data_IF_891474275091
#
_entry.id   IF_891474275091
#
_cell.length_a   1.000
_cell.length_b   1.000
_cell.length_c   1.000
_cell.angle_alpha   90.00
_cell.angle_beta   90.00
_cell.angle_gamma   90.00
#
_symmetry.space_group_name_H-M   'P 1'
#
loop_
_entity.id
_entity.type
_entity.pdbx_description
1 polymer ?
#
# COMPACT_ATOMS: atom_id res chain seq x y z
N UNK A 1 -19.75 5.09 19.30
CA UNK A 1 -19.61 3.66 18.50
C UNK A 1 -19.74 4.32 17.13
N UNK A 2 -18.72 5.02 16.56
CA UNK A 2 -18.80 5.28 15.16
C UNK A 2 -19.51 4.58 14.22
N UNK A 3 -21.14 5.22 13.72
CA UNK A 3 -21.98 4.25 12.86
C UNK A 3 -21.27 3.58 11.64
N UNK A 4 -21.57 2.42 11.57
CA UNK A 4 -20.86 1.79 10.29
C UNK A 4 -21.13 2.40 8.97
N UNK A 5 -20.37 2.58 7.95
CA UNK A 5 -20.53 3.33 6.76
C UNK A 5 -20.90 2.43 5.61
N UNK A 6 -22.41 2.58 5.41
CA UNK A 6 -23.09 1.96 4.64
C UNK A 6 -22.71 2.44 2.84
N UNK A 7 -22.29 1.24 1.90
CA UNK A 7 -22.07 1.43 0.50
C UNK A 7 -23.31 0.85 -0.17
N UNK A 8 -23.87 1.70 -0.86
CA UNK A 8 -25.63 1.00 -1.07
C UNK A 8 -24.91 0.49 -2.80
N UNK A 9 -25.75 -0.51 -3.28
CA UNK A 9 -26.12 -1.11 -4.47
C UNK A 9 -27.14 -0.50 -5.25
N UNK A 10 -26.59 0.07 -6.53
CA UNK A 10 -28.49 0.30 -6.95
C UNK A 10 -29.16 -0.76 -7.19
N UNK A 11 -30.65 -0.25 -7.11
CA UNK A 11 -31.23 -1.32 -7.66
C UNK A 11 -30.83 -2.24 -9.20
N UNK A 12 -31.07 -3.14 -8.71
CA UNK A 12 -30.54 -4.28 -10.36
C UNK A 12 -29.39 -4.60 -10.59
N UNK A 13 -28.69 -3.32 -10.07
CA UNK A 13 -27.01 -3.50 -9.91
C UNK A 13 -26.46 -4.45 -9.03
N UNK A 14 -25.45 -5.18 -9.73
CA UNK A 14 -24.29 -5.59 -8.59
C UNK A 14 -22.89 -4.71 -8.21
N UNK A 15 -22.64 -3.44 -9.20
CA UNK A 15 -21.78 -2.66 -9.03
C UNK A 15 -22.32 -1.26 -7.99
N UNK A 16 -21.68 -0.88 -7.42
CA UNK A 16 -20.93 0.42 -6.74
C UNK A 16 -19.88 1.15 -6.51
N UNK A 17 -19.95 3.04 -7.09
CA UNK A 17 -18.57 3.25 -6.41
C UNK A 17 -18.64 4.17 -5.17
N UNK A 18 -17.70 3.89 -4.55
CA UNK A 18 -17.53 5.05 -3.36
C UNK A 18 -16.59 5.49 -2.93
N UNK A 19 -16.11 6.77 -2.57
CA UNK A 19 -14.79 7.10 -2.40
C UNK A 19 -13.63 6.53 -3.19
N UNK A 20 -13.70 6.17 -4.47
CA UNK A 20 -12.71 5.84 -5.50
C UNK A 20 -12.60 4.54 -5.49
N UNK A 21 -13.25 4.01 -4.67
CA UNK A 21 -13.15 2.30 -4.88
C UNK A 21 -14.51 1.84 -5.40
N UNK A 22 -14.55 1.07 -6.53
CA UNK A 22 -14.95 0.44 -7.31
C UNK A 22 -15.86 -1.00 -6.62
N UNK A 23 -17.01 -1.19 -6.21
CA UNK A 23 -17.55 -2.11 -5.53
C UNK A 23 -18.17 -3.29 -6.82
N UNK A 24 -17.78 -4.64 -7.15
CA UNK A 24 -18.68 -5.58 -7.38
C UNK A 24 -19.06 -6.86 -6.70
N UNK A 25 -19.99 -7.08 -6.86
CA UNK A 25 -21.12 -8.52 -6.14
C UNK A 25 -20.96 -9.18 -7.30
N UNK A 26 -20.39 -10.44 -7.18
CA UNK A 26 -20.82 -11.50 -8.23
C UNK A 26 -21.74 -12.42 -7.33
N UNK A 27 -22.90 -12.57 -7.38
CA UNK A 27 -24.26 -13.34 -6.59
C UNK A 27 -23.85 -14.92 -6.93
N UNK A 28 -23.22 -15.29 -8.38
CA UNK A 28 -23.25 -16.55 -8.72
C UNK A 28 -22.61 -17.78 -7.80
N UNK A 29 -20.99 -16.46 -7.82
CA UNK A 29 -20.13 -17.16 -7.21
C UNK A 29 -19.62 -16.75 -5.87
N UNK A 30 -20.63 -16.10 -5.16
CA UNK A 30 -20.52 -15.53 -3.75
C UNK A 30 -19.26 -14.60 -3.72
N UNK A 31 -18.60 -13.62 -4.20
CA UNK A 31 -17.47 -13.06 -4.66
C UNK A 31 -17.83 -11.59 -4.54
N UNK A 32 -17.07 -10.69 -3.90
CA UNK A 32 -16.70 -9.35 -3.61
C UNK A 32 -15.51 -8.49 -4.06
N UNK A 33 -15.62 -8.02 -5.49
CA UNK A 33 -14.38 -7.68 -5.57
C UNK A 33 -14.18 -6.00 -5.72
N UNK A 34 -13.53 -5.78 -4.91
CA UNK A 34 -13.01 -4.09 -4.27
C UNK A 34 -11.92 -3.51 -5.69
N UNK A 35 -12.10 -2.49 -6.68
CA UNK A 35 -11.51 -2.00 -7.66
C UNK A 35 -10.76 -0.80 -6.75
N UNK A 36 -9.53 -0.11 -6.94
CA UNK A 36 -9.08 1.64 -6.69
C UNK A 36 -8.04 1.49 -7.42
N UNK A 37 -8.16 2.68 -8.51
CA UNK A 37 -6.62 3.26 -9.11
C UNK A 37 -5.83 4.03 -7.79
N UNK A 38 -4.41 3.20 -7.79
CA UNK A 38 -3.44 3.85 -6.78
C UNK A 38 -3.21 5.02 -7.84
N UNK A 39 -2.34 5.66 -7.00
CA UNK A 39 -0.94 6.74 -7.61
C UNK A 39 -0.24 6.05 -8.43
N UNK A 40 0.32 6.57 -9.91
CA UNK A 40 1.65 6.02 -9.97
C UNK A 40 2.78 5.83 -9.40
N UNK A 41 4.04 4.89 -9.55
CA UNK A 41 4.94 4.52 -7.99
C UNK A 41 5.60 5.86 -8.23
N UNK A 42 5.88 6.67 -9.22
CA UNK A 42 6.54 7.77 -9.39
C UNK A 42 6.11 8.59 -9.70
N UNK A 43 6.68 9.92 -9.08
CA UNK A 43 5.95 11.46 -9.28
C UNK A 43 6.50 11.68 -10.49
N UNK A 44 6.30 12.73 -11.34
CA UNK A 44 6.81 13.64 -12.53
C UNK A 44 7.98 14.53 -12.27
N UNK A 45 8.23 14.52 -10.66
CA UNK A 45 9.46 15.29 -10.62
C UNK A 45 10.66 14.32 -9.96
N UNK A 46 10.42 13.59 -9.44
CA UNK A 46 10.87 11.89 -9.27
C UNK A 46 11.59 11.85 -10.55
N UNK A 47 10.90 11.31 -11.01
CA UNK A 47 11.25 10.95 -12.87
C UNK A 47 12.43 11.41 -13.42
N UNK A 48 12.03 13.29 -13.64
CA UNK A 48 12.70 14.21 -13.83
C UNK A 48 14.16 14.21 -13.18
N UNK A 49 14.62 14.28 -12.14
CA UNK A 49 15.35 13.74 -11.09
C UNK A 49 15.97 12.69 -11.43
N UNK A 50 15.93 11.28 -11.89
CA UNK A 50 15.92 10.28 -12.10
C UNK A 50 16.88 10.59 -13.53
N UNK A 51 16.32 11.28 -14.63
CA UNK A 51 16.67 11.71 -15.80
C UNK A 51 17.84 12.44 -15.37
N UNK A 52 17.84 13.48 -14.82
CA UNK A 52 18.32 14.47 -14.80
C UNK A 52 20.32 13.62 -14.22
N UNK A 53 19.50 13.25 -12.79
CA UNK A 53 21.23 12.26 -12.73
C UNK A 53 21.66 11.41 -13.18
N UNK A 54 20.80 9.90 -13.39
CA UNK A 54 21.68 9.82 -14.94
C UNK A 54 22.35 10.07 -16.23
N UNK A 55 21.64 10.88 -16.38
CA UNK A 55 22.51 11.72 -17.59
C UNK A 55 23.89 12.88 -17.06
N UNK A 56 23.97 12.90 -15.58
CA UNK A 56 25.01 13.62 -14.97
C UNK A 56 26.34 12.33 -14.91
N UNK A 57 25.81 11.27 -14.27
CA UNK A 57 26.28 10.20 -13.58
C UNK A 57 26.58 9.11 -14.29
N UNK A 58 25.55 8.50 -15.04
CA UNK A 58 25.38 7.10 -15.92
C UNK A 58 24.90 5.97 -14.47
N UNK A 59 24.05 4.97 -15.08
CA UNK A 59 23.31 4.39 -13.88
C UNK A 59 24.47 3.89 -13.08
N UNK A 60 25.20 3.24 -13.74
CA UNK A 60 26.59 2.33 -13.02
C UNK A 60 27.26 3.33 -12.40
N UNK A 61 26.94 4.39 -12.11
CA UNK A 61 27.77 5.07 -10.87
C UNK A 61 26.38 5.35 -9.83
N UNK A 62 25.33 5.71 -10.07
CA UNK A 62 24.50 5.79 -9.43
C UNK A 62 23.94 4.40 -8.27
N UNK A 63 24.30 3.36 -9.27
CA UNK A 63 24.17 2.09 -8.24
C UNK A 63 25.41 1.60 -7.18
N UNK A 64 26.57 1.72 -7.91
CA UNK A 64 27.53 2.41 -6.69
C UNK A 64 27.70 3.62 -5.54
N UNK A 65 26.56 4.35 -5.72
CA UNK A 65 26.84 5.21 -4.73
C UNK A 65 25.91 5.09 -4.12
N UNK A 66 24.58 4.34 -4.60
CA UNK A 66 23.40 3.60 -3.58
C UNK A 66 24.35 2.49 -2.24
N UNK A 67 25.01 1.93 -3.52
CA UNK A 67 25.53 0.62 -2.23
C UNK A 67 26.74 1.48 -1.00
N UNK A 68 27.23 2.40 -1.45
CA UNK A 68 28.28 3.01 -1.17
C UNK A 68 27.07 3.72 0.66
N UNK A 69 26.34 4.62 -0.03
CA UNK A 69 25.78 5.12 1.55
C UNK A 69 24.58 4.28 2.21
N UNK A 70 24.58 2.94 1.35
CA UNK A 70 23.92 1.60 2.53
C UNK A 70 24.53 1.07 3.19
N UNK A 71 26.02 2.00 2.95
CA UNK A 71 27.03 0.92 3.94
C UNK A 71 27.97 2.04 5.10
N UNK A 72 27.79 3.01 4.40
CA UNK A 72 27.51 4.65 5.07
C UNK A 72 27.03 4.68 6.22
N UNK A 73 25.41 4.63 6.07
CA UNK A 73 24.18 4.59 7.01
C UNK A 73 24.62 2.82 7.88
N UNK A 74 24.90 1.86 7.25
CA UNK A 74 24.55 0.79 8.21
C UNK A 74 26.26 1.34 9.40
N UNK A 75 27.25 1.69 8.75
CA UNK A 75 28.42 2.41 9.49
C UNK A 75 28.10 3.51 10.92
N UNK A 76 27.46 4.02 10.37
CA UNK A 76 26.85 5.50 11.31
C UNK A 76 25.95 4.89 12.03
N UNK A 77 24.66 4.61 12.15
CA UNK A 77 23.80 3.48 12.77
C UNK A 77 24.73 2.52 13.87
N UNK A 78 26.00 1.86 13.83
CA UNK A 78 26.68 1.47 14.46
C UNK A 78 27.74 2.08 15.41
N UNK A 79 27.99 3.54 14.68
CA UNK A 79 28.84 4.41 15.71
C UNK A 79 27.88 5.26 16.60
N UNK A 80 26.85 5.64 15.88
CA UNK A 80 25.90 6.18 16.94
C UNK A 80 25.28 5.29 18.41
N UNK A 81 24.64 4.06 18.22
CA UNK A 81 24.68 3.16 18.88
C UNK A 81 26.15 2.77 19.78
N UNK A 82 27.06 3.28 19.48
CA UNK A 82 28.30 2.90 20.63
C UNK A 82 28.58 4.30 21.19
N UNK A 83 28.92 5.32 20.44
CA UNK A 83 28.45 6.79 21.74
C UNK A 83 27.28 6.85 22.48
N UNK A 84 26.13 6.24 22.23
CA UNK A 84 24.57 6.28 23.24
C UNK A 84 25.05 5.37 23.99
N UNK A 85 25.60 4.20 23.88
CA UNK A 85 25.65 3.00 25.27
C UNK A 85 26.91 2.68 25.34
N UNK A 86 27.69 3.12 24.82
CA UNK A 86 29.22 2.32 25.70
C UNK A 86 29.27 3.37 27.08
N UNK A 87 28.99 4.56 27.06
CA UNK A 87 29.45 5.05 27.94
C UNK A 87 28.38 4.74 29.38
N UNK A 88 27.02 4.26 28.81
CA UNK A 88 26.47 3.20 30.00
C UNK A 88 27.38 2.29 30.77
N UNK A 89 27.75 1.78 29.73
CA UNK A 89 28.24 0.48 30.21
C UNK A 89 29.46 0.58 31.32
N UNK A 90 30.68 1.63 30.78
CA UNK A 90 31.78 2.13 32.20
C UNK A 90 31.54 2.54 32.70
N UNK A 91 30.37 3.22 33.32
CA UNK A 91 30.26 4.19 34.12
C UNK A 91 30.83 5.63 34.64
N UNK A 92 30.99 5.65 33.37
CA UNK A 92 32.10 7.45 33.03
C UNK A 92 30.44 8.07 33.57
N UNK A 93 31.31 8.72 35.06
CA UNK A 93 30.41 9.77 36.26
C UNK A 93 30.23 11.05 35.58
N UNK A 94 30.91 11.43 34.50
CA UNK A 94 30.93 12.85 34.13
C UNK A 94 30.99 12.58 32.56
N UNK A 95 29.44 13.48 32.08
CA UNK A 95 29.58 13.93 29.95
C UNK A 95 30.67 14.60 30.08
N UNK A 96 32.00 14.27 29.01
CA UNK A 96 32.81 15.12 28.77
C UNK A 96 32.62 15.77 27.36
N UNK A 97 32.59 17.00 27.28
CA UNK A 97 32.36 18.03 26.06
C UNK A 97 32.49 17.03 24.95
N UNK A 98 33.54 16.41 24.58
CA UNK A 98 33.63 15.76 23.72
C UNK A 98 32.78 14.75 23.71
N UNK A 99 31.95 14.16 24.32
CA UNK A 99 31.20 13.14 23.86
C UNK A 99 30.54 13.68 23.92
N UNK A 100 29.28 14.67 24.15
CA UNK A 100 28.14 15.69 23.60
C UNK A 100 28.79 16.14 22.35
N UNK A 101 29.81 16.61 21.69
CA UNK A 101 29.69 17.01 20.78
C UNK A 101 30.15 15.82 19.56
N UNK A 102 30.35 14.54 20.33
CA UNK A 102 30.34 13.68 18.99
C UNK A 102 29.23 12.87 19.07
N UNK A 103 28.18 12.82 20.52
CA UNK A 103 26.14 12.30 20.06
C UNK A 103 26.01 13.99 18.98
N UNK A 104 25.87 14.81 19.13
CA UNK A 104 25.72 16.12 17.90
C UNK A 104 26.05 15.65 16.90
N UNK A 105 27.47 15.97 16.18
CA UNK A 105 27.65 15.23 15.15
C UNK A 105 27.31 14.21 14.83
N UNK A 106 26.82 13.02 15.38
CA UNK A 106 26.62 11.77 14.93
C UNK A 106 25.04 11.52 14.39
N UNK A 107 24.10 12.34 15.22
CA UNK A 107 22.84 12.45 14.81
C UNK A 107 22.81 13.52 13.80
N UNK A 108 23.29 14.62 13.55
CA UNK A 108 23.40 15.40 12.51
C UNK A 108 23.95 14.88 11.24
N UNK A 109 24.99 13.33 11.57
CA UNK A 109 25.56 12.78 10.43
C UNK A 109 24.77 11.51 10.17
N UNK A 110 23.65 11.03 10.87
CA UNK A 110 22.53 10.27 10.79
C UNK A 110 21.86 10.84 9.62
N UNK A 111 21.01 12.07 9.84
CA UNK A 111 19.87 12.67 8.91
C UNK A 111 20.54 12.37 7.86
N UNK A 112 21.78 13.23 7.38
CA UNK A 112 22.53 13.44 6.26
C UNK A 112 22.30 12.26 5.82
N UNK A 113 23.01 10.85 6.40
CA UNK A 113 23.48 9.40 5.72
C UNK A 113 21.62 8.78 5.26
N UNK A 114 20.99 8.92 6.25
CA UNK A 114 19.39 8.44 5.85
C UNK A 114 18.92 9.55 4.50
N UNK A 115 18.81 10.28 4.32
CA UNK A 115 18.42 11.33 3.53
C UNK A 115 19.06 11.34 1.80
N UNK A 116 20.67 10.68 1.64
CA UNK A 116 21.59 10.09 0.74
C UNK A 116 21.00 8.99 0.51
N UNK A 117 21.00 8.13 1.48
CA UNK A 117 20.82 6.87 0.86
C UNK A 117 19.21 6.70 0.74
N UNK A 118 18.21 7.19 0.98
CA UNK A 118 16.88 7.31 0.34
C UNK A 118 16.71 7.64 -0.67
N UNK A 119 17.68 8.99 -0.99
CA UNK A 119 17.86 9.52 -2.31
C UNK A 119 18.52 8.65 -3.50
N UNK A 120 19.07 8.18 -3.12
CA UNK A 120 20.07 7.29 -4.37
C UNK A 120 19.43 5.87 -4.19
N UNK A 121 18.64 5.45 -3.13
CA UNK A 121 18.33 4.23 -3.15
C UNK A 121 16.58 4.24 -3.83
N UNK A 122 16.33 5.46 -4.39
CA UNK A 122 15.17 5.53 -4.83
C UNK A 122 15.11 5.75 -6.45
N UNK A 123 16.23 6.45 -6.31
CA UNK A 123 16.77 7.08 -8.22
C UNK A 123 17.37 5.49 -8.68
N UNK A 124 17.91 4.44 -7.77
CA UNK A 124 18.18 3.47 -8.53
C UNK A 124 17.49 2.43 -8.46
N UNK A 125 15.74 2.60 -7.87
CA UNK A 125 14.82 1.54 -7.76
C UNK A 125 13.98 1.48 -9.22
N UNK A 126 14.00 3.40 -9.66
CA UNK A 126 12.94 3.81 -10.58
C UNK A 126 14.13 3.16 -11.59
N UNK A 127 15.38 3.37 -11.89
CA UNK A 127 16.24 3.08 -13.01
C UNK A 127 16.45 1.37 -13.39
N UNK A 128 16.45 0.56 -12.06
CA UNK A 128 15.92 -0.82 -12.38
C UNK A 128 14.30 -1.03 -13.16
N UNK A 129 13.51 -0.41 -12.23
CA UNK A 129 11.98 -0.70 -13.24
C UNK A 129 11.93 -0.01 -13.78
N UNK A 130 12.13 1.10 -14.19
CA UNK A 130 12.32 1.58 -15.99
C UNK A 130 12.98 0.81 -17.08
N UNK A 131 14.08 -0.10 -16.83
CA UNK A 131 14.68 -1.01 -17.86
C UNK A 131 13.26 -2.06 -18.49
N UNK A 132 14.29 -1.84 -20.04
CA UNK A 132 13.68 -2.29 -20.51
C UNK A 132 14.56 -3.89 -21.28
N UNK A 133 13.92 -4.76 -21.08
CA UNK A 133 14.86 -6.31 -21.18
C UNK A 133 14.84 -6.25 -22.95
N UNK A 134 14.13 -6.00 -23.54
CA UNK A 134 13.74 -6.34 -24.71
C UNK A 134 14.90 -5.12 -25.63
N UNK A 135 15.17 -3.97 -25.44
CA UNK A 135 15.79 -3.13 -25.81
C UNK A 135 17.54 -2.56 -25.30
N UNK A 136 17.40 -3.09 -24.32
CA UNK A 136 18.58 -2.88 -23.26
C UNK A 136 19.00 -1.34 -22.40
N UNK A 137 17.56 -0.49 -22.55
CA UNK A 137 17.90 0.52 -22.04
C UNK A 137 17.28 0.44 -20.88
N UNK A 138 17.59 1.86 -19.76
CA UNK A 138 17.42 2.52 -18.50
C UNK A 138 16.37 3.49 -19.00
N UNK A 139 15.38 4.26 -17.81
CA UNK A 139 14.68 5.04 -17.86
C UNK A 139 13.96 5.25 -19.58
N UNK A 140 13.27 3.88 -20.11
CA UNK A 140 12.59 3.82 -21.44
C UNK A 140 11.19 3.11 -20.71
N UNK A 141 11.08 2.40 -20.03
CA UNK A 141 9.90 1.79 -19.48
C UNK A 141 9.01 3.02 -18.51
N UNK A 142 7.69 3.43 -18.85
CA UNK A 142 7.02 4.26 -18.37
C UNK A 142 5.48 3.47 -17.82
N UNK A 143 4.73 3.38 -16.67
CA UNK A 143 3.27 3.41 -16.14
C UNK A 143 2.64 4.03 -17.36
N UNK A 144 1.72 3.45 -18.61
CA UNK A 144 0.65 3.82 -19.49
C UNK A 144 -0.35 3.55 -18.91
N UNK A 145 -0.86 3.46 -17.80
CA UNK A 145 -2.12 2.95 -17.49
C UNK A 145 -1.93 3.28 -15.22
N UNK A 146 -2.73 3.95 -14.63
CA UNK A 146 -3.27 4.35 -13.52
C UNK A 146 -2.85 2.78 -13.33
N UNK A 147 -1.80 2.18 -12.19
CA UNK A 147 -1.93 1.20 -11.50
C UNK A 147 -3.24 1.07 -10.56
N UNK A 148 -3.60 -0.43 -10.33
CA UNK A 148 -4.84 -0.53 -9.57
C UNK A 148 -4.49 -1.56 -8.49
N UNK A 149 -5.21 -1.30 -7.48
CA UNK A 149 -5.46 -2.06 -6.35
C UNK A 149 -6.68 -2.89 -6.66
N UNK A 150 -6.92 -4.10 -6.51
CA UNK A 150 -7.92 -5.59 -6.83
C UNK A 150 -7.68 -6.40 -5.57
N UNK A 151 -9.28 -6.09 -4.46
CA UNK A 151 -9.42 -6.95 -3.45
C UNK A 151 -10.43 -7.83 -3.76
N UNK A 152 -10.03 -9.14 -3.84
CA UNK A 152 -11.21 -10.61 -4.06
C UNK A 152 -11.69 -10.90 -3.10
N UNK A 153 -12.87 -11.35 -2.60
CA UNK A 153 -13.32 -12.01 -1.22
C UNK A 153 -14.06 -12.91 -1.92
N UNK A 154 -13.71 -14.21 -1.37
CA UNK A 154 -14.43 -15.28 -1.81
C UNK A 154 -15.45 -16.02 -0.11
N UNK A 155 -15.47 -17.27 -0.52
CA UNK A 155 -16.04 -17.98 0.84
C UNK A 155 -15.18 -18.30 1.97
N UNK A 156 -14.13 -18.79 0.95
CA UNK A 156 -12.75 -19.41 1.75
C UNK A 156 -11.50 -18.72 1.60
N UNK A 157 -11.46 -17.38 0.91
CA UNK A 157 -10.23 -17.10 0.31
C UNK A 157 -10.17 -15.55 0.12
N UNK A 158 -9.63 -14.90 0.51
CA UNK A 158 -9.51 -13.41 0.84
C UNK A 158 -8.13 -12.96 0.14
N UNK A 159 -7.87 -12.62 -1.47
CA UNK A 159 -6.70 -12.36 -2.27
C UNK A 159 -6.55 -10.58 -2.23
N UNK A 160 -5.22 -9.86 -2.59
CA UNK A 160 -4.86 -8.42 -2.68
C UNK A 160 -4.02 -8.47 -3.87
N UNK A 161 -4.35 -8.02 -5.34
CA UNK A 161 -3.23 -8.02 -5.97
C UNK A 161 -2.98 -6.52 -6.67
N UNK A 162 -1.94 -5.44 -6.49
CA UNK A 162 -1.95 -4.86 -6.82
C UNK A 162 -1.33 -4.99 -8.73
N UNK A 163 -2.30 -4.23 -10.04
CA UNK A 163 -1.38 -4.21 -10.94
C UNK A 163 -1.15 -3.17 -11.44
N UNK A 164 0.27 -3.16 -12.35
CA UNK A 164 1.21 -2.17 -12.62
C UNK A 164 0.74 -2.45 -14.25
N UNK A 165 0.78 -1.56 -15.08
CA UNK A 165 0.91 -1.51 -16.44
C UNK A 165 1.89 -0.13 -16.91
N UNK A 166 3.27 -1.16 -17.42
CA UNK A 166 4.02 -0.79 -18.19
C UNK A 166 4.52 -0.84 -19.76
N UNK A 167 5.09 0.32 -20.39
CA UNK A 167 5.52 0.32 -21.81
C UNK A 167 6.80 0.87 -22.07
N UNK A 168 7.22 0.51 -22.94
CA UNK A 168 8.76 1.06 -23.61
C UNK A 168 8.31 1.82 -24.11
N UNK A 169 8.85 3.37 -24.41
CA UNK A 169 8.53 4.14 -24.95
C UNK A 169 9.43 4.12 -26.34
N UNK A 170 10.10 3.52 -26.46
CA UNK A 170 11.33 2.75 -27.41
C UNK A 170 11.02 1.99 -28.39
N UNK A 171 10.33 1.06 -27.64
CA UNK A 171 10.17 -0.06 -28.62
C UNK A 171 8.63 -0.88 -28.81
N UNK A 172 7.81 -0.25 -27.83
CA UNK A 172 6.37 -0.26 -28.06
C UNK A 172 5.90 -1.59 -26.92
N UNK A 173 7.55 -2.39 -26.76
CA UNK A 173 6.58 -3.51 -25.38
C UNK A 173 6.22 -3.15 -24.29
N UNK A 174 4.98 -3.61 -24.14
CA UNK A 174 4.02 -3.75 -22.70
C UNK A 174 4.52 -4.86 -21.69
N UNK A 175 4.41 -4.45 -20.80
CA UNK A 175 4.69 -5.62 -19.62
C UNK A 175 3.09 -5.19 -18.66
N UNK A 176 2.36 -6.29 -18.04
CA UNK A 176 1.41 -6.24 -17.22
C UNK A 176 2.15 -6.89 -15.46
N UNK A 177 2.53 -6.60 -14.66
CA UNK A 177 2.94 -7.05 -13.47
C UNK A 177 1.91 -6.87 -12.71
N UNK A 178 1.31 -8.05 -12.33
CA UNK A 178 0.78 -8.37 -11.12
C UNK A 178 1.72 -9.10 -9.77
N UNK A 179 1.59 -8.59 -8.80
CA UNK A 179 1.97 -8.52 -7.30
C UNK A 179 0.84 -8.84 -6.53
N UNK A 180 0.87 -10.33 -5.91
CA UNK A 180 -0.16 -10.21 -4.57
C UNK A 180 0.40 -9.75 -3.31
N UNK A 181 0.01 -9.43 -2.74
CA UNK A 181 0.03 -8.25 -1.37
C UNK A 181 -0.32 -9.77 -0.54
N UNK A 182 0.65 -9.68 0.72
CA UNK A 182 0.19 -10.69 1.96
C UNK A 182 -0.86 -9.72 2.43
N UNK A 183 -1.78 -10.43 2.71
CA UNK A 183 -2.77 -10.48 3.96
C UNK A 183 -3.45 -10.88 4.80
N UNK A 184 -3.28 -10.55 6.22
CA UNK A 184 -4.00 -11.24 7.20
C UNK A 184 -5.52 -10.95 7.23
N UNK A 185 -6.16 -11.98 7.04
CA UNK A 185 -7.74 -11.98 7.16
C UNK A 185 -8.49 -13.04 7.68
N UNK A 186 -8.87 -13.24 8.25
CA UNK A 186 -9.98 -14.08 8.77
C UNK A 186 -11.69 -14.08 9.06
N UNK A 187 -12.56 -14.63 8.79
CA UNK A 187 -13.70 -14.57 8.48
C UNK A 187 -14.61 -14.92 10.20
N UNK A 188 -15.60 -14.10 10.37
CA UNK A 188 -16.47 -13.89 11.56
C UNK A 188 -17.57 -14.82 10.79
N UNK A 189 -18.47 -15.22 11.58
CA UNK A 189 -19.76 -15.72 11.29
C UNK A 189 -21.14 -14.80 10.99
N UNK A 190 -21.70 -14.85 10.31
CA UNK A 190 -22.83 -13.79 9.88
C UNK A 190 -23.70 -13.47 11.35
N UNK A 191 -24.77 -12.91 11.30
CA UNK A 191 -25.29 -12.52 12.21
C UNK A 191 -26.94 -12.70 12.27
N UNK A 192 -27.01 -14.10 12.24
CA UNK A 192 -28.68 -14.51 12.07
C UNK A 192 -29.83 -13.51 12.06
N UNK A 193 -29.73 -12.56 13.59
CA UNK A 193 -30.33 -11.92 13.73
C UNK A 193 -30.77 -10.64 13.93
N UNK A 194 -30.59 -9.79 12.59
CA UNK A 194 -30.66 -8.23 12.30
C UNK A 194 -31.63 -7.55 12.89
N UNK A 195 -32.04 -7.39 14.24
CA UNK A 195 -33.75 -7.42 14.95
C UNK A 195 -34.19 -5.63 14.75
N UNK A 196 -33.64 -4.67 14.22
CA UNK A 196 -33.84 -3.39 13.78
C UNK A 196 -33.60 -2.96 12.60
N UNK A 197 -33.18 -3.61 11.48
CA UNK A 197 -32.77 -2.87 9.90
C UNK A 197 -33.92 -2.50 9.38
N UNK A 198 -34.24 -1.38 8.47
CA UNK A 198 -35.17 -1.13 7.53
C UNK A 198 -34.24 -0.73 6.49
N UNK A 199 -34.96 -1.34 5.25
CA UNK A 199 -34.37 -1.40 3.72
C UNK A 199 -34.00 0.04 3.41
N UNK A 200 -33.51 0.61 3.17
CA UNK A 200 -33.06 2.15 2.54
C UNK A 200 -34.22 2.32 1.35
N UNK A 201 -34.47 1.22 0.25
CA UNK A 201 -35.13 1.55 -0.71
C UNK A 201 -36.36 0.82 -0.82
N UNK A 202 -36.91 -0.12 -0.45
CA UNK A 202 -38.34 -0.39 -0.05
C UNK A 202 -38.97 -0.43 1.12
N UNK A 203 -38.04 0.47 2.23
CA UNK A 203 -38.64 1.31 3.45
C UNK A 203 -39.17 -0.02 4.06
N UNK A 204 -39.17 -1.10 3.46
CA UNK A 204 -39.64 -2.74 4.57
C UNK A 204 -38.65 -2.97 5.80
N UNK A 205 -39.74 -3.09 7.34
CA UNK A 205 -38.86 -3.08 8.34
C UNK A 205 -38.72 -4.55 8.33
N UNK A 206 -36.76 -4.75 8.98
CA UNK A 206 -36.95 -6.43 9.44
C UNK A 206 -36.58 -6.70 7.98
N UNK A 207 -36.48 -6.13 6.74
CA UNK A 207 -35.61 -6.74 5.59
C UNK A 207 -34.69 -7.36 5.38
N UNK A 208 -33.20 -6.68 6.05
CA UNK A 208 -32.35 -6.62 5.40
C UNK A 208 -31.54 -7.89 6.13
N UNK A 209 -31.27 -8.88 5.89
CA UNK A 209 -30.00 -9.40 6.25
C UNK A 209 -28.65 -9.94 5.61
N UNK A 210 -27.97 -10.56 6.57
CA UNK A 210 -26.58 -11.00 6.50
C UNK A 210 -26.24 -11.83 5.53
N UNK A 211 -25.71 -12.00 4.49
CA UNK A 211 -25.99 -13.52 3.55
C UNK A 211 -25.13 -14.10 3.54
N UNK A 212 -23.73 -13.60 4.05
CA UNK A 212 -22.46 -14.10 4.01
C UNK A 212 -21.16 -13.94 5.11
N UNK A 213 -19.87 -14.93 5.44
CA UNK A 213 -19.49 -14.68 6.23
C UNK A 213 -18.75 -12.94 6.34
N UNK A 214 -18.57 -12.56 7.60
CA UNK A 214 -17.81 -10.87 7.79
C UNK A 214 -16.47 -11.07 7.50
N UNK A 215 -15.84 -10.37 6.50
CA UNK A 215 -14.56 -10.43 6.65
C UNK A 215 -13.83 -9.36 7.48
N UNK A 216 -13.00 -9.92 8.00
CA UNK A 216 -12.19 -9.16 8.87
C UNK A 216 -10.79 -8.96 8.40
N UNK A 217 -10.34 -7.96 7.94
CA UNK A 217 -8.75 -7.83 7.45
C UNK A 217 -8.24 -7.02 8.91
N UNK A 218 -7.10 -7.34 9.19
CA UNK A 218 -6.18 -7.20 10.31
C UNK A 218 -4.70 -6.41 9.65
N UNK A 219 -5.19 -5.30 9.56
CA UNK A 219 -4.05 -4.10 8.75
C UNK A 219 -3.67 -3.11 10.39
N UNK A 220 -3.01 -2.06 10.56
CA UNK A 220 -2.88 -1.21 11.51
C UNK A 220 -4.00 -0.94 12.34
N UNK A 221 -5.47 -1.10 11.37
CA UNK A 221 -6.92 -0.84 12.07
C UNK A 221 -7.58 -2.09 11.46
N UNK A 222 -8.47 -2.97 12.00
CA UNK A 222 -9.31 -3.97 12.36
C UNK A 222 -10.37 -3.51 11.19
N UNK A 223 -10.30 -3.79 10.07
CA UNK A 223 -11.53 -3.40 8.82
C UNK A 223 -12.30 -4.13 8.91
N UNK A 224 -13.79 -4.69 8.95
CA UNK A 224 -14.71 -5.19 9.04
C UNK A 224 -15.56 -5.25 8.26
N UNK A 225 -15.90 -6.08 7.40
CA UNK A 225 -16.62 -6.08 5.64
C UNK A 225 -17.63 -6.68 5.87
N UNK A 226 -19.08 -5.90 6.15
CA UNK A 226 -20.56 -6.82 6.06
C UNK A 226 -21.21 -7.09 5.02
N UNK A 227 -22.06 -7.83 4.39
CA UNK A 227 -22.81 -8.01 2.72
C UNK A 227 -23.82 -8.51 3.51
N UNK A 228 -25.09 -7.53 3.28
CA UNK A 228 -26.12 -7.14 3.45
C UNK A 228 -27.36 -7.48 2.26
N UNK A 229 -28.48 -8.08 2.07
CA UNK A 229 -29.47 -7.84 1.22
C UNK A 229 -30.88 -7.86 1.17
N UNK A 230 -31.70 -7.39 0.80
CA UNK A 230 -32.98 -7.23 1.29
C UNK A 230 -33.57 -8.15 0.46
N UNK A 231 -34.23 -8.85 1.55
CA UNK A 231 -35.26 -10.10 1.30
C UNK A 231 -36.55 -9.80 -0.17
N UNK A 232 -37.12 -8.51 0.78
CA UNK A 232 -38.21 -8.13 -0.32
C UNK A 232 -37.73 -7.27 -1.37
N UNK A 233 -36.64 -7.15 -1.82
CA UNK A 233 -36.45 -5.81 -3.03
C UNK A 233 -35.07 -6.09 -4.00
N UNK A 234 -34.40 -7.20 -3.07
CA UNK A 234 -33.36 -7.79 -3.61
C UNK A 234 -31.77 -6.77 -3.33
N UNK A 235 -31.92 -5.50 -2.94
CA UNK A 235 -31.01 -4.31 -2.44
C UNK A 235 -30.12 -5.16 -2.36
N UNK A 236 -28.80 -4.74 -2.71
CA UNK A 236 -27.64 -4.69 -1.76
C UNK A 236 -26.45 -3.58 -0.77
N UNK A 237 -26.37 -3.99 0.08
CA UNK A 237 -26.08 -3.12 1.16
C UNK A 237 -24.35 -3.38 1.37
N UNK A 238 -22.86 -2.96 0.96
CA UNK A 238 -22.19 -3.57 2.01
C UNK A 238 -21.70 -2.30 3.12
N UNK A 239 -21.54 -3.06 4.68
CA UNK A 239 -21.31 -2.26 5.77
C UNK A 239 -20.02 -2.24 6.36
N UNK A 240 -19.25 -1.15 6.39
CA UNK A 240 -17.40 -1.15 6.71
C UNK A 240 -17.99 -0.43 8.16
N UNK A 241 -17.03 -0.78 9.10
CA UNK A 241 -16.63 -0.82 10.37
C UNK A 241 -15.22 -0.71 10.60
N UNK A 242 -14.48 0.03 11.24
CA UNK A 242 -13.16 0.39 11.51
C UNK A 242 -12.83 0.40 13.10
N UNK A 243 -12.51 -0.55 13.56
CA UNK A 243 -11.86 -0.86 14.98
C UNK A 243 -10.92 -0.32 15.34
N UNK A 244 -10.66 0.88 16.21
CA UNK A 244 -9.39 1.35 16.47
C UNK A 244 -8.85 0.80 18.04
#
# INVERSE_FOLDING_TARGET
>A
MTKDKRIKFPSGSYQAFYKGVHYKIDPENDTVEMTQNLNPRYSPESKEEAFDLVNKLGVEEIQKRARLFSKLLLLSILLFLFLMFFPSYFSVKSESFLLSVGRFLTIVSEIVFLYMFGYYRAIKNYCTDSYCEKCGKHLVFEEFQVPLVKEESKIDTYTKTITQYWHCINCGHEEIKIEPQPIDHHYEKRQDNLKEDTCEECGEEHAIEEYRNVDVLNYILQKKIRYFKCRNCGYHEIRLSKKF
#
